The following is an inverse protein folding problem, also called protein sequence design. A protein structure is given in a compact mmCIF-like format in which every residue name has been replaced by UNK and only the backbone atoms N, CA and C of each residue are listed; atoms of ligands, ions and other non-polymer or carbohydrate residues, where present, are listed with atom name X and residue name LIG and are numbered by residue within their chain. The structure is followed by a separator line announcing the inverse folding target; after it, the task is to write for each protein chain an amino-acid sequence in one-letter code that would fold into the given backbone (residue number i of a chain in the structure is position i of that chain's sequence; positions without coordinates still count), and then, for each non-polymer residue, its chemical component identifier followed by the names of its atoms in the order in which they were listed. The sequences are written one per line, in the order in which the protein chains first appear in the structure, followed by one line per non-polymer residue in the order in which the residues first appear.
data_IF_809995034271
#
_entry.id   IF_809995034271
#
_cell.length_a   1.000
_cell.length_b   1.000
_cell.length_c   1.000
_cell.angle_alpha   90.00
_cell.angle_beta   90.00
_cell.angle_gamma   90.00
#
_symmetry.space_group_name_H-M   'P 1'
#
loop_
_entity.id
_entity.type
_entity.pdbx_description
1 polymer ?
#
# COMPACT_ATOMS: atom_id res chain seq x y z
N UNK A 1 6.69 -5.56 -22.99
CA UNK A 1 7.69 -5.08 -22.72
C UNK A 1 7.57 -5.64 -21.21
N UNK A 2 8.83 -6.51 -20.77
CA UNK A 2 8.73 -7.09 -19.33
C UNK A 2 9.21 -6.35 -18.35
N UNK A 3 9.97 -5.71 -18.48
CA UNK A 3 10.68 -4.61 -17.69
C UNK A 3 11.19 -3.44 -18.24
N UNK A 4 11.35 -2.30 -17.39
CA UNK A 4 11.78 -0.80 -17.89
C UNK A 4 12.78 -0.38 -16.59
N UNK A 5 13.67 0.19 -17.17
CA UNK A 5 14.85 0.67 -16.50
C UNK A 5 14.26 2.07 -16.36
N UNK A 6 14.41 2.79 -14.99
CA UNK A 6 14.23 4.51 -14.66
C UNK A 6 15.48 4.75 -14.66
N UNK A 7 15.57 6.06 -14.89
CA UNK A 7 17.63 6.34 -14.61
C UNK A 7 16.88 7.97 -14.36
N UNK A 8 17.85 8.40 -12.90
CA UNK A 8 17.62 9.93 -12.61
C UNK A 8 18.76 10.51 -12.19
N UNK A 9 19.04 11.20 -12.70
CA UNK A 9 20.73 12.31 -12.18
C UNK A 9 20.17 13.71 -11.47
N UNK A 10 21.18 14.29 -10.50
CA UNK A 10 20.98 15.12 -9.77
C UNK A 10 22.23 16.20 -9.37
N UNK A 11 22.50 17.63 -9.23
CA UNK A 11 23.41 17.82 -8.62
C UNK A 11 24.21 17.16 -7.72
N UNK A 12 25.44 17.71 -7.23
CA UNK A 12 26.15 16.90 -5.92
C UNK A 12 26.28 15.28 -6.29
N UNK A 13 25.96 14.98 -7.63
CA UNK A 13 26.92 13.32 -7.80
C UNK A 13 25.59 12.48 -7.50
N UNK A 14 24.69 13.10 -7.05
CA UNK A 14 23.08 12.00 -6.98
C UNK A 14 22.98 11.63 -8.18
N UNK A 15 22.25 10.06 -8.27
CA UNK A 15 22.19 8.98 -9.36
C UNK A 15 21.51 8.32 -8.43
N UNK A 16 20.19 7.91 -9.27
CA UNK A 16 19.37 7.04 -9.10
C UNK A 16 19.05 6.05 -10.32
N UNK A 17 18.45 4.59 -10.13
CA UNK A 17 17.79 4.30 -10.84
C UNK A 17 16.89 2.75 -10.73
N UNK A 18 15.81 2.75 -11.25
CA UNK A 18 14.81 1.92 -10.18
C UNK A 18 14.13 0.88 -11.69
N UNK A 19 14.21 -0.55 -11.22
CA UNK A 19 13.54 -1.27 -12.25
C UNK A 19 11.77 -1.62 -11.82
N UNK A 20 11.05 -1.49 -13.16
CA UNK A 20 9.58 -1.46 -13.18
C UNK A 20 9.53 -2.98 -13.90
N UNK A 21 8.92 -3.44 -13.00
CA UNK A 21 8.47 -5.07 -13.88
C UNK A 21 7.12 -4.94 -14.32
N UNK A 22 6.59 -5.25 -15.90
CA UNK A 22 5.54 -5.02 -16.42
C UNK A 22 4.23 -6.17 -15.53
N UNK A 23 3.03 -5.79 -15.19
CA UNK A 23 1.97 -6.41 -14.74
C UNK A 23 2.15 -8.37 -14.71
N UNK A 24 2.29 -8.65 -16.27
CA UNK A 24 2.48 -10.13 -16.41
C UNK A 24 3.26 -10.62 -15.71
N UNK A 25 4.39 -10.12 -15.92
CA UNK A 25 5.86 -10.50 -15.07
C UNK A 25 5.57 -10.77 -13.75
N UNK A 26 4.77 -9.55 -12.90
CA UNK A 26 4.32 -9.42 -11.63
C UNK A 26 3.59 -10.66 -11.03
N UNK A 27 2.18 -11.20 -12.09
CA UNK A 27 1.60 -11.86 -12.09
C UNK A 27 2.02 -13.52 -12.46
N UNK A 28 2.91 -13.61 -12.84
CA UNK A 28 4.10 -14.47 -13.21
C UNK A 28 4.89 -14.74 -12.04
N UNK A 29 5.13 -13.81 -10.92
CA UNK A 29 5.88 -14.16 -9.95
C UNK A 29 5.09 -14.61 -8.59
N UNK A 30 3.69 -14.00 -8.87
CA UNK A 30 2.59 -13.80 -7.55
C UNK A 30 2.33 -15.43 -7.37
N UNK A 31 2.06 -16.52 -9.08
CA UNK A 31 1.51 -17.52 -9.55
C UNK A 31 2.37 -18.67 -8.66
N UNK A 32 3.85 -17.82 -8.46
CA UNK A 32 4.95 -18.87 -8.40
C UNK A 32 5.12 -19.06 -6.33
N UNK A 33 4.23 -17.73 -5.60
CA UNK A 33 4.24 -17.43 -4.53
C UNK A 33 2.82 -17.83 -3.93
N UNK A 34 1.83 -17.71 -4.30
CA UNK A 34 0.63 -18.47 -3.97
C UNK A 34 -0.21 -19.35 -4.75
N UNK A 35 -1.19 -20.26 -4.36
CA UNK A 35 -1.91 -21.24 -5.18
C UNK A 35 -2.58 -21.03 -5.67
N UNK A 36 -2.87 -21.46 -6.94
CA UNK A 36 -4.01 -21.28 -7.83
C UNK A 36 -5.23 -20.96 -7.49
N UNK A 37 -5.69 -21.22 -6.42
CA UNK A 37 -6.76 -20.86 -6.04
C UNK A 37 -7.39 -19.86 -5.59
N UNK A 38 -5.59 -18.98 -4.61
CA UNK A 38 -5.55 -17.73 -3.98
C UNK A 38 -5.53 -16.63 -5.17
N UNK A 39 -4.60 -17.14 -6.28
CA UNK A 39 -5.01 -16.21 -7.04
C UNK A 39 -6.17 -15.92 -8.20
N UNK A 40 -7.09 -17.09 -8.34
CA UNK A 40 -8.43 -16.85 -9.16
C UNK A 40 -8.79 -16.01 -7.88
N UNK A 41 -9.16 -16.04 -6.47
CA UNK A 41 -9.91 -15.31 -5.54
C UNK A 41 -9.50 -14.09 -5.84
N UNK A 42 -8.31 -13.75 -5.81
CA UNK A 42 -7.59 -12.53 -6.22
C UNK A 42 -8.19 -11.18 -7.17
N UNK A 43 -8.17 -12.54 -8.50
CA UNK A 43 -8.14 -12.10 -10.28
C UNK A 43 -10.16 -11.79 -10.12
N UNK A 44 -10.60 -12.46 -9.42
CA UNK A 44 -12.13 -12.28 -9.54
C UNK A 44 -12.52 -11.04 -8.47
N UNK A 45 -11.76 -10.57 -7.12
CA UNK A 45 -11.86 -9.48 -6.26
C UNK A 45 -11.32 -8.03 -7.51
N UNK A 46 -10.50 -8.36 -8.42
CA UNK A 46 -9.84 -7.44 -8.60
C UNK A 46 -10.61 -6.81 -10.24
N UNK A 47 -11.68 -7.27 -10.62
CA UNK A 47 -12.57 -7.29 -11.67
C UNK A 47 -13.48 -5.89 -11.02
N UNK A 48 -13.57 -6.03 -9.69
CA UNK A 48 -14.43 -4.90 -9.41
C UNK A 48 -13.69 -3.87 -9.20
N UNK A 49 -12.43 -4.04 -9.10
CA UNK A 49 -11.66 -2.59 -8.59
C UNK A 49 -11.37 -1.61 -9.73
N UNK A 50 -11.44 -2.66 -11.11
CA UNK A 50 -10.92 -2.09 -12.14
C UNK A 50 -12.55 -1.26 -12.95
N UNK A 51 -13.20 -2.03 -13.01
CA UNK A 51 -14.98 -1.34 -12.63
C UNK A 51 -14.47 0.25 -12.05
N UNK A 52 -14.60 0.27 -11.34
CA UNK A 52 -14.58 1.66 -9.96
C UNK A 52 -13.63 2.33 -10.89
N UNK A 53 -11.54 1.92 -11.12
CA UNK A 53 -10.74 2.66 -11.32
C UNK A 53 -11.69 3.81 -12.94
N UNK A 54 -11.64 2.75 -13.66
CA UNK A 54 -12.52 3.18 -14.75
C UNK A 54 -13.64 4.00 -15.04
N UNK A 55 -14.66 4.09 -13.65
CA UNK A 55 -15.98 5.19 -13.47
C UNK A 55 -15.20 5.67 -12.97
N UNK A 56 -13.75 5.80 -12.29
CA UNK A 56 -13.52 7.07 -11.78
C UNK A 56 -12.69 7.94 -12.73
N UNK A 57 -11.72 7.18 -13.87
CA UNK A 57 -10.99 7.51 -14.88
C UNK A 57 -12.13 8.78 -15.90
N UNK A 58 -13.08 7.96 -16.28
CA UNK A 58 -13.83 8.87 -17.03
C UNK A 58 -14.72 9.90 -16.09
N UNK A 59 -15.11 10.11 -15.18
CA UNK A 59 -15.35 11.43 -14.31
C UNK A 59 -14.26 12.19 -13.75
N UNK A 60 -12.98 11.76 -13.88
CA UNK A 60 -11.93 12.75 -13.74
C UNK A 60 -11.90 13.43 -15.39
N UNK A 61 -12.09 12.47 -16.27
CA UNK A 61 -11.63 13.46 -17.81
C UNK A 61 -13.13 14.19 -18.22
N UNK A 62 -14.19 14.21 -17.93
CA UNK A 62 -14.93 15.02 -17.76
C UNK A 62 -15.01 15.86 -16.75
N UNK A 63 -14.60 16.43 -16.04
CA UNK A 63 -14.51 17.11 -14.98
C UNK A 63 -15.22 17.11 -13.78
N UNK A 64 -15.84 16.03 -13.68
CA UNK A 64 -17.02 15.55 -12.89
C UNK A 64 -16.41 15.09 -11.32
N UNK A 65 -14.78 14.70 -11.21
CA UNK A 65 -14.24 14.03 -9.99
C UNK A 65 -13.99 15.59 -9.05
N UNK A 66 -14.65 15.31 -7.69
CA UNK A 66 -14.43 16.37 -6.88
C UNK A 66 -13.12 16.10 -6.10
N UNK A 67 -12.14 17.49 -5.89
CA UNK A 67 -11.15 16.93 -4.69
C UNK A 67 -11.82 16.92 -3.26
N UNK A 68 -10.39 15.85 -2.86
CA UNK A 68 -10.92 15.20 -1.88
C UNK A 68 -10.10 16.62 -0.55
N UNK A 69 -10.97 17.21 -0.17
CA UNK A 69 -10.03 18.43 1.11
C UNK A 69 -10.94 18.11 2.48
N UNK A 70 -9.87 17.67 3.35
CA UNK A 70 -10.35 17.15 4.41
C UNK A 70 -9.97 18.02 5.71
N UNK A 71 -10.01 19.12 5.58
CA UNK A 71 -9.49 20.30 6.87
C UNK A 71 -10.39 19.54 8.25
N UNK A 72 -9.36 19.40 9.24
CA UNK A 72 -9.98 19.35 10.94
C UNK A 72 -10.65 17.48 10.65
N UNK A 73 -10.64 16.62 9.54
CA UNK A 73 -11.23 15.96 9.38
C UNK A 73 -10.31 14.11 10.21
N UNK A 74 -11.23 14.01 11.16
CA UNK A 74 -10.40 12.30 12.16
C UNK A 74 -9.44 13.22 12.79
N UNK A 75 -9.20 14.15 13.09
CA UNK A 75 -8.14 14.43 14.24
C UNK A 75 -8.21 13.96 15.31
N UNK A 76 -7.14 13.17 15.94
CA UNK A 76 -7.27 12.39 17.03
C UNK A 76 -6.05 13.03 18.12
N UNK A 77 -7.18 13.07 19.53
CA UNK A 77 -5.84 13.64 20.44
C UNK A 77 -5.47 12.71 21.00
N UNK A 78 -4.45 12.34 21.81
CA UNK A 78 -4.08 11.79 22.47
C UNK A 78 -4.84 10.63 23.70
N UNK A 79 -5.81 11.40 24.18
CA UNK A 79 -6.91 11.19 24.91
C UNK A 79 -8.00 9.74 24.07
N UNK A 80 -8.17 10.07 22.88
CA UNK A 80 -9.05 9.32 22.19
C UNK A 80 -8.33 7.73 21.40
N UNK A 81 -6.75 7.67 21.72
CA UNK A 81 -6.27 6.70 21.40
C UNK A 81 -6.36 5.48 22.86
N UNK A 82 -6.56 4.60 22.93
CA UNK A 82 -5.99 3.29 23.94
C UNK A 82 -4.85 2.62 23.81
N UNK A 83 -3.87 3.07 24.57
CA UNK A 83 -2.57 2.63 24.73
C UNK A 83 -2.11 1.68 25.68
N UNK A 84 -1.51 0.84 25.49
CA UNK A 84 -1.01 -0.65 26.48
C UNK A 84 0.38 -0.60 26.04
N UNK A 85 0.94 -1.74 26.34
CA UNK A 85 1.96 -2.39 26.87
C UNK A 85 2.06 -3.29 25.57
N UNK A 86 1.27 -3.56 25.23
CA UNK A 86 0.66 -4.65 23.58
C UNK A 86 0.78 -3.97 22.22
N UNK A 87 -0.33 -2.93 22.09
CA UNK A 87 -1.03 -2.26 21.18
C UNK A 87 -1.33 -0.96 21.29
N UNK A 88 -1.38 -0.20 20.00
CA UNK A 88 -2.20 1.00 20.32
C UNK A 88 -3.54 1.02 19.25
N UNK A 89 -5.08 1.26 19.98
CA UNK A 89 -5.67 1.39 19.43
C UNK A 89 -6.19 2.86 18.65
N UNK A 90 -6.78 2.79 17.91
CA UNK A 90 -7.29 4.21 17.06
C UNK A 90 -8.69 4.27 16.62
N UNK A 91 -9.43 4.88 17.31
CA UNK A 91 -11.57 5.34 17.16
C UNK A 91 -11.15 5.27 15.18
N UNK A 92 -12.01 4.86 14.73
CA UNK A 92 -12.08 4.16 13.42
C UNK A 92 -11.72 3.37 12.39
N UNK A 93 -10.54 2.91 13.23
CA UNK A 93 -9.50 1.79 12.64
C UNK A 93 -9.77 0.34 13.02
N UNK A 94 -10.35 -0.53 11.98
CA UNK A 94 -10.33 -2.30 12.86
C UNK A 94 -9.39 -2.50 13.21
N UNK A 95 -8.20 -2.58 12.76
CA UNK A 95 -6.78 -3.10 13.17
C UNK A 95 -5.59 -2.03 14.11
N UNK A 96 -5.69 -2.81 15.09
CA UNK A 96 -4.83 -2.05 15.96
C UNK A 96 -3.29 -1.95 15.84
N UNK A 97 -2.37 -1.09 15.69
CA UNK A 97 -0.71 -1.07 15.83
C UNK A 97 -0.44 -2.04 17.10
N UNK A 98 0.42 -3.00 16.58
CA UNK A 98 0.77 -3.93 17.52
C UNK A 98 2.01 -3.33 18.03
N UNK A 99 2.25 -3.44 18.96
CA UNK A 99 3.81 -2.63 19.37
C UNK A 99 4.69 -4.27 20.14
N UNK A 100 4.64 -5.50 20.13
CA UNK A 100 5.00 -6.66 19.97
C UNK A 100 5.31 -6.60 18.48
N UNK A 101 7.04 -6.42 18.63
CA UNK A 101 7.49 -6.54 17.52
C UNK A 101 8.90 -7.24 17.96
N UNK A 102 9.39 -8.02 16.92
CA UNK A 102 10.74 -9.16 17.09
C UNK A 102 11.71 -8.07 17.34
N UNK A 103 12.31 -8.03 18.10
CA UNK A 103 13.41 -7.51 18.76
C UNK A 103 14.92 -8.25 18.09
N UNK A 104 15.13 -7.36 17.31
CA UNK A 104 16.26 -7.79 16.39
C UNK A 104 17.73 -7.89 17.59
N UNK A 105 17.68 -7.68 18.53
CA UNK A 105 18.76 -7.47 19.46
C UNK A 105 18.74 -9.13 20.36
N UNK A 106 17.97 -9.72 20.10
CA UNK A 106 17.55 -10.71 21.12
C UNK A 106 18.56 -11.71 21.64
N UNK A 107 19.88 -11.73 20.90
CA UNK A 107 21.11 -12.00 20.43
C UNK A 107 22.21 -11.65 21.94
N UNK A 108 21.67 -9.96 22.40
CA UNK A 108 22.16 -9.27 23.34
C UNK A 108 21.66 -9.58 24.90
N UNK A 109 20.36 -10.16 24.68
CA UNK A 109 19.56 -9.96 26.04
C UNK A 109 19.76 -11.40 26.58
N UNK A 110 20.34 -11.83 27.45
CA UNK A 110 20.65 -13.07 28.36
C UNK A 110 19.17 -13.86 28.66
#
# INVERSE_FOLDING_TARGET
MDSVLINAKGFGGNNASAVILSPQITETLLSKRYSSAQMQHWQLRREKVKETAQAYDLSATRGISRPLYLYDHQVLTGEDLSISDQEIKLPGYPNPVSINVENPYKDFTN
#
